data_IF_370872331587
#
_entry.id   IF_370872331587
#
_cell.length_a   1.000
_cell.length_b   1.000
_cell.length_c   1.000
_cell.angle_alpha   90.00
_cell.angle_beta   90.00
_cell.angle_gamma   90.00
#
_symmetry.space_group_name_H-M   'P 1'
#
loop_
_entity.id
_entity.type
_entity.pdbx_description
1 polymer ?
#
# COMPACT_ATOMS: atom_id res chain seq x y z
N UNK A 1 -4.62 13.56 18.11
CA UNK A 1 -3.15 12.94 17.60
C UNK A 1 -1.91 13.18 18.32
N UNK A 2 -1.15 12.00 18.42
CA UNK A 2 0.19 11.90 19.21
C UNK A 2 1.28 12.29 17.91
N UNK A 3 1.83 13.35 18.11
CA UNK A 3 2.91 13.74 17.16
C UNK A 3 4.12 12.79 16.83
N UNK A 4 4.49 12.12 17.71
CA UNK A 4 5.14 11.03 17.89
C UNK A 4 4.76 10.12 16.83
N UNK A 5 3.66 9.93 16.77
CA UNK A 5 2.84 8.82 15.55
C UNK A 5 3.00 9.17 14.25
N UNK A 6 2.96 10.78 13.99
CA UNK A 6 3.29 11.61 12.84
C UNK A 6 4.61 11.10 11.97
N UNK A 7 5.65 11.72 12.82
CA UNK A 7 6.85 11.53 12.69
C UNK A 7 7.09 10.48 12.32
N UNK A 8 7.22 9.24 13.06
CA UNK A 8 6.85 7.69 12.55
C UNK A 8 7.16 7.31 11.20
N UNK A 9 5.69 7.79 10.97
CA UNK A 9 4.58 7.74 9.85
C UNK A 9 5.52 8.02 8.57
N UNK A 10 5.70 9.65 8.25
CA UNK A 10 6.78 9.87 7.60
C UNK A 10 8.21 9.86 7.57
N UNK A 11 8.63 9.30 8.33
CA UNK A 11 10.35 8.45 8.67
C UNK A 11 10.16 7.33 7.76
N UNK A 12 8.85 6.41 7.58
CA UNK A 12 8.93 5.10 7.39
C UNK A 12 8.25 5.44 5.74
N UNK A 13 7.60 6.37 5.73
CA UNK A 13 7.23 6.68 4.17
C UNK A 13 8.57 7.33 3.01
N UNK A 14 9.68 7.89 4.06
CA UNK A 14 10.57 8.12 3.23
C UNK A 14 11.37 6.58 3.16
N UNK A 15 11.50 6.41 3.86
CA UNK A 15 12.32 4.58 3.74
C UNK A 15 11.77 4.26 2.91
N UNK A 16 10.36 3.61 2.76
CA UNK A 16 9.83 2.96 1.65
C UNK A 16 9.90 3.28 0.03
N UNK A 17 9.43 4.91 0.31
CA UNK A 17 9.39 5.37 -1.52
C UNK A 17 9.52 6.87 -1.25
N UNK A 18 11.30 6.76 -1.48
CA UNK A 18 11.80 8.26 -1.32
C UNK A 18 11.40 9.27 -2.52
N UNK A 19 10.95 8.69 -3.70
CA UNK A 19 11.10 9.42 -5.40
C UNK A 19 9.38 9.65 -5.11
N UNK A 20 8.37 9.27 -4.17
CA UNK A 20 7.29 9.85 -4.31
C UNK A 20 6.86 11.25 -4.14
N UNK A 21 6.20 11.49 -5.12
CA UNK A 21 5.42 12.71 -5.32
C UNK A 21 4.90 13.60 -4.09
N UNK A 22 4.44 15.08 -4.48
CA UNK A 22 4.36 15.57 -2.65
C UNK A 22 2.57 15.33 -2.76
N UNK A 23 2.03 15.50 -3.55
CA UNK A 23 0.45 15.04 -3.51
C UNK A 23 0.49 13.70 -2.94
N UNK A 24 1.23 13.26 -3.40
CA UNK A 24 0.65 11.42 -3.43
C UNK A 24 1.40 11.16 -1.62
N UNK A 25 2.32 11.64 -1.24
CA UNK A 25 3.04 11.43 0.00
C UNK A 25 2.27 11.86 1.31
N UNK A 26 1.09 13.00 1.01
CA UNK A 26 0.20 13.62 1.68
C UNK A 26 -1.06 12.43 1.88
N UNK A 27 -2.08 12.27 0.88
CA UNK A 27 -2.31 11.29 0.67
C UNK A 27 -2.39 10.14 1.30
N UNK A 28 -1.04 9.30 1.57
CA UNK A 28 -0.64 8.35 1.89
C UNK A 28 -0.48 8.73 3.09
N UNK A 29 0.14 9.42 3.35
CA UNK A 29 0.45 10.01 5.34
C UNK A 29 -1.00 9.91 6.50
N UNK A 30 -2.16 10.72 5.03
CA UNK A 30 -3.31 10.62 6.13
C UNK A 30 -3.72 9.92 5.64
N UNK A 31 -3.55 8.49 5.11
CA UNK A 31 -4.87 7.56 4.90
C UNK A 31 -3.47 6.51 6.20
N UNK A 32 -2.37 6.64 6.26
CA UNK A 32 -1.69 5.89 7.57
C UNK A 32 -2.72 6.01 8.70
N UNK A 33 -2.87 7.50 9.10
CA UNK A 33 -3.12 7.96 10.50
C UNK A 33 -4.94 7.61 10.45
N UNK A 34 -5.48 6.90 9.76
CA UNK A 34 -6.82 6.81 10.08
C UNK A 34 -7.03 5.64 11.36
N UNK A 35 -8.02 6.33 11.85
CA UNK A 35 -8.57 4.80 13.29
C UNK A 35 -7.93 3.46 12.83
N UNK A 36 -7.98 2.98 11.85
CA UNK A 36 -8.88 1.83 11.27
C UNK A 36 -6.70 1.04 11.68
N UNK A 37 -6.39 2.08 11.20
CA UNK A 37 -4.60 1.98 11.24
C UNK A 37 -3.87 2.23 12.52
N UNK A 38 -4.56 2.27 13.47
CA UNK A 38 -4.00 2.39 14.87
C UNK A 38 -3.01 1.75 15.65
N UNK A 39 -3.79 0.41 15.63
CA UNK A 39 -3.30 -0.95 16.59
C UNK A 39 -1.82 -1.16 15.16
N UNK A 40 -1.95 -1.32 13.77
CA UNK A 40 -1.04 -1.86 13.03
C UNK A 40 0.62 -0.85 13.34
N UNK A 41 1.61 -2.07 13.53
CA UNK A 41 3.31 -1.20 12.92
C UNK A 41 3.17 -0.10 11.96
N UNK A 42 3.58 0.96 12.57
CA UNK A 42 3.81 1.99 11.36
C UNK A 42 4.22 1.90 10.15
N UNK A 43 5.24 0.66 9.64
CA UNK A 43 5.59 0.34 8.73
C UNK A 43 4.65 -0.35 8.09
N UNK A 44 3.49 -0.92 8.43
CA UNK A 44 2.65 -1.88 7.94
C UNK A 44 1.61 -0.97 7.54
N UNK A 45 0.98 0.05 8.33
CA UNK A 45 0.30 1.13 8.05
C UNK A 45 0.54 1.81 6.69
N UNK A 46 1.75 2.12 6.50
CA UNK A 46 2.72 3.07 5.52
C UNK A 46 2.31 2.23 4.82
N UNK A 47 2.45 0.75 4.31
CA UNK A 47 2.82 -0.13 3.36
C UNK A 47 1.10 -0.25 2.86
N UNK A 48 0.32 -0.25 3.47
CA UNK A 48 -1.24 -0.79 3.24
C UNK A 48 -1.74 0.59 2.85
N UNK A 49 -1.55 1.44 3.11
CA UNK A 49 -1.86 3.12 2.92
C UNK A 49 -1.13 3.63 1.14
N UNK A 50 -0.10 3.19 1.04
CA UNK A 50 0.82 3.46 -0.42
C UNK A 50 -0.25 2.68 -1.22
N UNK A 51 0.18 0.94 -0.81
CA UNK A 51 -0.70 0.30 -1.92
C UNK A 51 -1.96 0.63 -2.31
N UNK A 52 -3.23 0.39 -1.37
CA UNK A 52 -4.21 1.36 -1.17
C UNK A 52 -4.33 2.78 -2.46
N UNK A 53 -3.73 3.75 -2.17
CA UNK A 53 -3.33 4.67 -2.77
C UNK A 53 -2.89 4.49 -3.92
N UNK A 54 -1.96 3.53 -4.31
CA UNK A 54 -1.47 3.68 -5.98
C UNK A 54 -2.77 2.50 -6.56
N UNK A 55 -3.51 1.42 -6.13
CA UNK A 55 -4.37 0.99 -6.07
C UNK A 55 -5.98 1.72 -6.93
N UNK A 56 -6.35 2.56 -6.38
CA UNK A 56 -7.43 3.73 -6.15
C UNK A 56 -6.69 5.08 -7.00
N UNK A 57 -5.57 5.31 -7.77
CA UNK A 57 -5.12 6.33 -8.40
C UNK A 57 -4.61 6.12 -9.19
N UNK A 58 -3.89 5.43 -9.40
CA UNK A 58 -2.69 5.37 -10.47
C UNK A 58 -3.32 3.82 -11.47
N UNK A 59 -4.40 2.95 -11.08
CA UNK A 59 -4.60 1.46 -11.50
C UNK A 59 -6.08 1.98 -11.96
N UNK A 60 -6.61 1.34 -12.93
CA UNK A 60 -8.16 1.20 -13.47
C UNK A 60 -8.77 0.15 -12.26
N UNK A 61 -8.36 0.36 -11.33
CA UNK A 61 -8.61 -1.31 -10.39
C UNK A 61 -10.09 -1.02 -10.18
N UNK A 62 -10.82 0.56 -9.64
CA UNK A 62 -12.04 0.84 -9.35
C UNK A 62 -12.96 0.55 -10.53
N UNK A 63 -12.28 0.53 -12.10
CA UNK A 63 -12.87 0.65 -13.25
C UNK A 63 -13.59 -0.88 -13.56
N UNK A 64 -12.18 -1.39 -13.14
CA UNK A 64 -12.56 -3.10 -12.97
C UNK A 64 -13.84 -4.01 -12.47
N UNK A 65 -13.90 -3.18 -11.30
CA UNK A 65 -14.79 -3.59 -10.10
C UNK A 65 -16.44 -3.09 -10.58
N UNK A 66 -16.70 -1.77 -11.30
CA UNK A 66 -17.20 -1.51 -11.92
C UNK A 66 -18.26 -2.03 -13.16
N UNK A 67 -17.08 -2.54 -13.70
CA UNK A 67 -17.34 -3.41 -15.20
C UNK A 67 -17.76 -5.03 -14.77
N UNK A 68 -17.80 -5.16 -13.31
CA UNK A 68 -18.11 -6.94 -12.31
C UNK A 68 -17.24 -7.74 -12.71
N UNK A 69 -15.76 -7.53 -12.62
CA UNK A 69 -14.77 -8.40 -12.19
C UNK A 69 -15.07 -8.44 -11.14
N UNK A 70 -14.39 -10.00 -10.52
CA UNK A 70 -14.25 -10.37 -9.48
C UNK A 70 -13.03 -9.17 -8.84
N UNK A 71 -12.87 -9.41 -7.59
CA UNK A 71 -11.19 -8.91 -6.77
C UNK A 71 -10.17 -9.18 -7.10
N UNK A 72 -10.13 -10.31 -7.19
CA UNK A 72 -8.66 -11.46 -7.28
C UNK A 72 -8.06 -11.50 -8.54
N UNK A 73 -9.01 -11.49 -9.94
CA UNK A 73 -9.28 -10.95 -11.46
C UNK A 73 -8.58 -9.44 -11.63
N UNK A 74 -9.21 -8.21 -10.78
CA UNK A 74 -9.16 -6.65 -10.66
C UNK A 74 -7.36 -6.94 -10.14
N UNK A 75 -7.18 -7.46 -9.30
CA UNK A 75 -5.73 -7.22 -8.54
C UNK A 75 -4.86 -7.75 -9.24
N UNK A 76 -5.09 -9.34 -10.26
CA UNK A 76 -4.35 -9.69 -11.32
C UNK A 76 -3.48 -8.36 -12.26
N UNK A 77 -4.71 -7.84 -13.25
CA UNK A 77 -4.68 -6.53 -14.47
C UNK A 77 -3.90 -5.86 -13.76
N UNK A 78 -4.40 -5.20 -11.78
CA UNK A 78 -3.22 -4.02 -11.91
C UNK A 78 -1.85 -4.64 -11.05
N UNK A 79 -1.83 -5.51 -10.92
CA UNK A 79 -0.47 -5.78 -10.46
C UNK A 79 1.09 -5.41 -11.24
N UNK A 80 0.95 -5.71 -11.90
CA UNK A 80 1.98 -5.34 -12.85
C UNK A 80 2.35 -3.59 -12.68
N UNK A 81 1.28 -3.13 -13.03
CA UNK A 81 0.84 -1.48 -12.78
C UNK A 81 1.29 -0.86 -11.53
N UNK A 82 1.10 -1.94 -10.25
CA UNK A 82 0.99 -1.12 -9.02
C UNK A 82 2.63 -1.44 -8.90
N UNK A 83 3.22 -2.44 -9.04
CA UNK A 83 4.62 -2.89 -9.35
C UNK A 83 5.21 -1.78 -10.05
N UNK A 84 5.10 -1.32 -11.26
CA UNK A 84 5.51 -0.56 -11.80
C UNK A 84 5.68 1.06 -11.11
N UNK A 85 4.76 1.70 -10.96
CA UNK A 85 4.37 2.87 -9.90
C UNK A 85 5.64 2.56 -8.51
N UNK A 86 5.29 1.63 -8.02
CA UNK A 86 6.37 1.46 -6.75
C UNK A 86 7.74 1.50 -7.10
N UNK A 87 8.60 0.96 -8.45
CA UNK A 87 9.63 1.19 -8.91
C UNK A 87 10.24 2.42 -9.30
N UNK A 88 8.93 3.33 -9.95
CA UNK A 88 9.12 4.54 -10.21
C UNK A 88 9.45 5.24 -8.89
N UNK A 89 8.56 5.36 -7.99
CA UNK A 89 8.83 5.59 -6.29
C UNK A 89 10.08 5.42 -5.60
N UNK A 90 10.87 4.78 -6.30
CA UNK A 90 11.97 3.78 -5.77
C UNK A 90 11.70 2.73 -4.52
N UNK A 91 10.77 2.68 -4.50
CA UNK A 91 10.32 1.31 -3.58
C UNK A 91 11.37 -0.06 -2.80
N UNK A 92 11.72 0.49 -1.44
CA UNK A 92 12.71 -0.63 -1.60
C UNK A 92 11.28 -2.13 -1.12
N UNK A 93 10.62 -2.19 -1.68
CA UNK A 93 9.76 -3.43 -1.38
C UNK A 93 8.45 -3.59 -2.70
N UNK A 94 8.49 -4.08 -3.43
CA UNK A 94 7.86 -4.55 -4.31
C UNK A 94 6.45 -5.80 -3.99
N UNK A 95 5.27 -5.68 -4.40
CA UNK A 95 4.41 -6.59 -4.46
C UNK A 95 4.62 -8.14 -4.71
N UNK A 96 4.56 -9.64 -4.43
CA UNK A 96 4.79 -10.63 -4.98
C UNK A 96 3.35 -11.15 -5.21
N UNK A 97 3.23 -12.03 -6.18
CA UNK A 97 2.01 -12.86 -6.39
C UNK A 97 2.18 -13.82 -5.80
N UNK A 98 1.62 -13.95 -4.45
CA UNK A 98 1.61 -15.70 -3.94
C UNK A 98 0.80 -16.32 -4.47
N UNK A 99 0.65 -17.60 -4.72
CA UNK A 99 0.36 -18.27 -5.90
C UNK A 99 -1.38 -18.90 -4.94
N UNK A 100 -1.90 -18.49 -3.56
CA UNK A 100 -2.97 -18.48 -3.09
C UNK A 100 -3.55 -17.25 -3.05
N UNK A 101 -4.61 -16.76 -3.77
CA UNK A 101 -5.31 -15.86 -3.83
C UNK A 101 -6.26 -15.76 -3.14
N UNK A 102 -6.53 -16.73 -1.95
CA UNK A 102 -7.42 -16.57 -0.90
C UNK A 102 -6.51 -15.48 0.48
N UNK A 103 -5.58 -15.57 -0.05
CA UNK A 103 -5.03 -14.92 1.42
C UNK A 103 -4.47 -12.67 0.42
N UNK A 104 -5.05 -12.10 0.05
CA UNK A 104 -5.13 -10.99 0.05
C UNK A 104 -6.58 -10.17 0.88
N UNK A 105 -6.38 -11.50 1.99
CA UNK A 105 -7.26 -11.06 3.38
C UNK A 105 -5.52 -10.20 4.01
N UNK A 106 -5.35 -8.99 4.38
CA UNK A 106 -4.70 -7.96 5.19
C UNK A 106 -4.71 -8.96 6.46
N UNK A 107 -4.32 -10.06 6.80
CA UNK A 107 -4.30 -11.07 7.82
C UNK A 107 -2.91 -11.92 7.89
N UNK A 108 -1.73 -11.59 6.87
CA UNK A 108 -1.21 -12.75 7.23
C UNK A 108 0.69 -12.86 7.26
N UNK A 109 0.71 -11.44 8.22
CA UNK A 109 2.33 -11.09 8.77
C UNK A 109 2.98 -12.52 9.26
N UNK A 110 3.82 -13.26 8.18
CA UNK A 110 4.78 -14.14 9.02
C UNK A 110 6.15 -13.03 9.30
N UNK A 111 6.06 -12.59 10.45
CA UNK A 111 7.51 -12.21 11.00
C UNK A 111 7.93 -13.64 11.16
N UNK A 112 8.85 -13.82 10.34
CA UNK A 112 10.02 -14.72 10.08
C UNK A 112 11.38 -13.72 11.01
N UNK A 113 11.32 -13.71 12.36
CA UNK A 113 12.30 -13.46 13.18
C UNK A 113 13.28 -14.63 13.24
N UNK A 114 13.93 -14.81 13.12
CA UNK A 114 15.55 -16.08 13.26
C UNK A 114 16.67 -15.37 13.09
#
# INVERSE_FOLDING_TARGET
MRIRRKRAISKELIALIPQVPYIDSQYICTAATRASMKYLPTSIAVWLATIAHIRHQHTEYDNLLCEGYDRDSALFFVFDAINKTLIEWGANRLLKLEENIDDISIYSIQFQNK
#
